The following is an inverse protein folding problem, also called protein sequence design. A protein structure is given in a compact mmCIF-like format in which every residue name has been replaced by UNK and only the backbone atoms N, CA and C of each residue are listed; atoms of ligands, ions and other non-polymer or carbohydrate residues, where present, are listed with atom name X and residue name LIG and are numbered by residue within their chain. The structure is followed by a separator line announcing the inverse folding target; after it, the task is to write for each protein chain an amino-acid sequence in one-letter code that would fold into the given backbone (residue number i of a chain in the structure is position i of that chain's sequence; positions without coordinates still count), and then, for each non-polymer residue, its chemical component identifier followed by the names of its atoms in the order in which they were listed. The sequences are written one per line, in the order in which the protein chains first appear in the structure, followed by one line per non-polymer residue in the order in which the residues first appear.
data_IF_702279181639
#
_entry.id   IF_702279181639
#
_cell.length_a   1.000
_cell.length_b   1.000
_cell.length_c   1.000
_cell.angle_alpha   90.00
_cell.angle_beta   90.00
_cell.angle_gamma   90.00
#
_symmetry.space_group_name_H-M   'P 1'
#
loop_
_entity.id
_entity.type
_entity.pdbx_description
1 polymer ?
#
# COMPACT_ATOMS: atom_id res chain seq x y z
N UNK A 1 -3.36 15.21 -6.12
CA UNK A 1 -2.98 14.45 -4.80
C UNK A 1 -2.66 12.86 -5.07
N UNK A 2 -2.05 12.42 -3.67
CA UNK A 2 -1.23 11.43 -3.82
C UNK A 2 -2.01 9.81 -3.67
N UNK A 3 -2.08 8.92 -4.97
CA UNK A 3 -3.14 7.92 -4.62
C UNK A 3 -2.00 6.79 -4.22
N UNK A 4 -2.45 5.92 -3.43
CA UNK A 4 -1.92 4.86 -2.73
C UNK A 4 -2.87 3.49 -2.75
N UNK A 5 -2.51 2.73 -3.71
CA UNK A 5 -3.13 1.08 -3.80
C UNK A 5 -2.57 0.37 -3.07
N UNK A 6 -3.15 -0.69 -2.61
CA UNK A 6 -3.02 -2.15 -1.48
C UNK A 6 -3.81 -3.20 -2.00
N UNK A 7 -2.79 -4.16 -1.70
CA UNK A 7 -3.02 -5.66 -1.62
C UNK A 7 -3.28 -6.10 -0.31
N UNK A 8 -4.34 -6.85 0.03
CA UNK A 8 -4.56 -7.91 1.03
C UNK A 8 -4.92 -8.86 0.35
N UNK A 9 -3.72 -10.14 1.01
CA UNK A 9 -3.85 -11.32 0.87
C UNK A 9 -4.54 -12.20 1.54
N UNK A 10 -4.77 -13.38 1.57
CA UNK A 10 -5.66 -14.46 1.82
C UNK A 10 -4.93 -14.77 3.57
N UNK A 11 -5.84 -15.12 4.43
CA UNK A 11 -5.59 -15.49 5.98
C UNK A 11 -4.50 -16.54 6.10
N UNK A 12 -4.73 -17.10 5.32
CA UNK A 12 -3.28 -18.44 5.00
C UNK A 12 -1.93 -17.71 5.20
N UNK A 13 -1.55 -16.45 3.99
CA UNK A 13 -0.66 -15.74 4.12
C UNK A 13 -0.22 -14.88 5.74
N UNK A 14 -0.72 -14.76 6.67
CA UNK A 14 -0.87 -14.41 7.78
C UNK A 14 0.66 -14.89 8.30
N UNK A 15 1.03 -16.55 8.57
CA UNK A 15 2.08 -16.85 9.13
C UNK A 15 3.25 -16.52 8.51
N UNK A 16 3.31 -16.05 7.10
CA UNK A 16 4.94 -15.37 6.47
C UNK A 16 5.00 -14.20 7.49
N UNK A 17 4.76 -13.77 7.73
CA UNK A 17 4.50 -11.90 8.40
C UNK A 17 4.42 -12.17 10.20
N UNK A 18 5.80 -12.35 11.26
CA UNK A 18 5.06 -11.84 12.55
C UNK A 18 5.16 -10.24 12.87
N UNK A 19 5.83 -9.47 12.02
CA UNK A 19 6.18 -8.29 12.59
C UNK A 19 5.42 -7.31 11.23
N UNK A 20 5.38 -6.22 11.94
CA UNK A 20 5.55 -5.40 10.60
C UNK A 20 6.83 -4.96 9.89
N UNK A 21 6.42 -5.28 8.54
CA UNK A 21 7.93 -4.72 8.10
C UNK A 21 7.96 -3.33 7.02
N UNK A 22 8.61 -2.16 7.31
CA UNK A 22 8.73 -0.92 7.30
C UNK A 22 10.19 -0.82 6.55
N UNK A 23 10.26 -0.53 4.90
CA UNK A 23 11.24 -0.53 4.33
C UNK A 23 11.91 0.57 4.52
N UNK A 24 13.26 0.83 4.64
CA UNK A 24 14.08 2.06 4.39
C UNK A 24 13.26 3.24 4.39
N UNK A 25 13.35 4.11 4.29
CA UNK A 25 12.69 5.13 3.66
C UNK A 25 13.92 6.07 2.61
N UNK A 26 13.40 6.17 1.30
CA UNK A 26 14.43 7.14 0.32
C UNK A 26 13.83 8.39 0.52
N UNK A 27 14.67 9.20 -0.42
CA UNK A 27 14.17 10.36 -0.87
C UNK A 27 12.69 10.76 -1.52
N UNK A 28 12.10 9.41 -2.15
CA UNK A 28 11.04 8.83 -3.52
C UNK A 28 10.04 8.49 -2.62
N UNK A 29 10.41 7.46 -1.76
CA UNK A 29 9.35 6.96 -1.11
C UNK A 29 9.76 6.14 -0.05
N UNK A 30 8.74 6.01 0.88
CA UNK A 30 8.60 5.05 2.37
C UNK A 30 8.28 3.79 1.94
N UNK A 31 8.28 3.28 0.91
CA UNK A 31 8.33 2.00 0.25
C UNK A 31 6.79 1.36 0.55
N UNK A 32 6.55 -0.06 0.07
CA UNK A 32 5.49 -1.09 0.47
C UNK A 32 5.94 -1.62 2.04
N UNK A 33 4.64 -1.21 2.89
CA UNK A 33 4.87 -1.61 4.01
C UNK A 33 4.19 -2.91 4.22
N UNK A 34 4.77 -4.10 4.84
CA UNK A 34 3.73 -5.19 5.06
C UNK A 34 3.50 -5.49 6.68
N UNK A 35 2.31 -5.61 6.50
CA UNK A 35 1.70 -5.82 8.01
C UNK A 35 0.49 -6.64 8.13
N UNK A 36 0.13 -7.66 9.05
CA UNK A 36 -1.50 -8.36 9.20
C UNK A 36 -2.29 -7.29 9.85
N UNK A 37 -3.09 -7.50 9.33
CA UNK A 37 -4.49 -6.34 9.28
C UNK A 37 -5.05 -7.46 10.75
N UNK A 38 -5.98 -6.84 11.54
CA UNK A 38 -6.95 -7.29 12.63
C UNK A 38 -7.71 -8.51 12.14
N UNK A 39 -7.58 -8.60 10.86
CA UNK A 39 -8.60 -10.18 10.90
C UNK A 39 -7.73 -11.06 10.17
N UNK A 40 -6.25 -10.94 10.32
CA UNK A 40 -5.16 -12.07 9.94
C UNK A 40 -4.99 -11.73 8.40
N UNK A 41 -5.49 -11.19 7.46
CA UNK A 41 -5.01 -11.06 6.63
C UNK A 41 -3.36 -10.30 6.32
N UNK A 42 -2.55 -10.41 4.82
CA UNK A 42 -1.69 -9.82 4.82
C UNK A 42 -1.78 -8.99 3.95
N UNK A 43 -1.62 -7.94 4.26
CA UNK A 43 -1.31 -6.07 3.46
C UNK A 43 -0.20 -5.99 2.90
N UNK A 44 -0.10 -5.46 2.05
CA UNK A 44 0.90 -4.83 1.31
C UNK A 44 0.82 -3.63 0.61
N UNK A 45 1.20 -2.57 1.20
CA UNK A 45 1.01 -1.20 0.15
C UNK A 45 1.51 -0.35 1.03
N UNK A 46 1.62 0.93 0.96
CA UNK A 46 0.77 1.45 -0.41
C UNK A 46 1.66 1.57 -2.02
N UNK A 47 1.03 2.11 -3.24
CA UNK A 47 1.92 2.30 -3.83
C UNK A 47 2.06 3.64 -3.99
N UNK A 48 3.12 4.72 -4.92
CA UNK A 48 2.71 6.02 -4.78
C UNK A 48 2.60 6.93 -6.42
N UNK A 49 1.24 7.01 -6.55
CA UNK A 49 0.93 7.66 -7.66
C UNK A 49 0.51 8.44 -7.33
N UNK A 50 0.82 10.06 -8.40
CA UNK A 50 0.32 11.60 -8.78
C UNK A 50 -0.89 11.11 -9.58
N UNK A 51 -1.87 11.97 -8.79
CA UNK A 51 -3.36 12.02 -9.61
C UNK A 51 -4.33 13.42 -9.58
N UNK A 52 -4.53 13.62 -10.45
CA UNK A 52 -5.39 14.85 -10.75
C UNK A 52 -6.65 15.05 -9.84
N UNK A 53 -7.44 13.88 -10.19
CA UNK A 53 -8.52 13.55 -9.29
C UNK A 53 -8.80 13.43 -7.76
N UNK A 54 -9.87 14.75 -6.88
CA UNK A 54 -9.77 14.31 -5.83
C UNK A 54 -11.06 14.03 -5.01
N UNK A 55 -11.23 13.27 -5.78
CA UNK A 55 -12.97 12.64 -5.39
C UNK A 55 -12.40 11.00 -5.36
N UNK A 56 -11.93 10.57 -6.52
CA UNK A 56 -11.82 8.96 -6.63
C UNK A 56 -10.55 8.56 -6.34
N UNK A 57 -10.47 7.36 -6.29
CA UNK A 57 -9.33 6.84 -5.57
C UNK A 57 -9.90 4.84 -6.56
N UNK A 58 -9.54 5.24 -7.56
CA UNK A 58 -9.35 4.24 -8.17
C UNK A 58 -8.41 3.34 -8.54
N UNK A 59 -8.49 1.63 -8.26
CA UNK A 59 -7.36 1.37 -8.24
C UNK A 59 -7.44 0.92 -9.87
N UNK A 60 -6.24 0.44 -10.00
CA UNK A 60 -5.44 -0.17 -11.56
C UNK A 60 -4.83 -1.28 -11.23
N UNK A 61 -5.35 -2.50 -12.29
CA UNK A 61 -5.10 -3.57 -12.18
C UNK A 61 -3.61 -4.10 -12.71
N UNK A 62 -3.12 -3.29 -13.94
CA UNK A 62 -1.61 -3.37 -13.85
C UNK A 62 -0.15 -2.63 -12.27
N UNK A 63 -0.78 -1.89 -11.96
CA UNK A 63 -0.32 -1.12 -10.87
C UNK A 63 0.04 -2.37 -9.71
N UNK A 64 -1.52 -2.94 -9.30
CA UNK A 64 -1.74 -3.91 -8.34
C UNK A 64 -1.08 -5.19 -8.76
N UNK A 65 -0.64 -6.14 -9.96
CA UNK A 65 0.42 -6.54 -10.36
C UNK A 65 1.23 -6.47 -10.20
N UNK A 66 2.10 -5.35 -10.48
CA UNK A 66 3.37 -4.87 -10.14
C UNK A 66 3.64 -4.74 -8.46
N UNK A 67 2.22 -4.32 -7.91
CA UNK A 67 2.30 -4.09 -5.94
C UNK A 67 2.98 -5.86 -5.63
N UNK A 68 1.74 -6.65 -6.35
CA UNK A 68 2.10 -8.25 -5.97
C UNK A 68 3.14 -8.61 -6.36
N UNK A 69 4.08 -8.39 -7.65
CA UNK A 69 5.30 -8.79 -8.05
C UNK A 69 6.24 -8.82 -6.71
N UNK A 70 6.73 -6.87 -6.49
CA UNK A 70 6.93 -6.66 -5.59
C UNK A 70 6.90 -7.17 -4.17
N UNK A 71 5.75 -7.54 -3.92
CA UNK A 71 5.19 -8.32 -2.58
C UNK A 71 6.14 -9.74 -2.77
N UNK A 72 6.09 -10.72 -3.50
CA UNK A 72 6.25 -11.78 -4.00
C UNK A 72 8.18 -11.32 -4.19
N UNK A 73 8.49 -10.66 -4.43
CA UNK A 73 10.32 -10.35 -4.40
C UNK A 73 10.94 -10.49 -2.97
N UNK A 74 9.81 -9.65 -2.29
CA UNK A 74 10.26 -9.29 -0.82
C UNK A 74 9.75 -10.81 0.37
N UNK A 75 8.91 -11.14 -0.17
CA UNK A 75 8.08 -12.55 0.42
C UNK A 75 7.97 -13.63 -0.70
N UNK A 76 8.88 -14.09 -0.78
CA UNK A 76 8.36 -15.41 -1.88
C UNK A 76 7.40 -16.85 -1.57
N UNK A 77 7.10 -16.55 -0.41
CA UNK A 77 5.78 -17.35 0.46
C UNK A 77 4.59 -16.87 -0.34
N UNK A 78 4.40 -15.40 -0.59
CA UNK A 78 3.30 -14.81 -1.11
C UNK A 78 2.75 -15.29 -2.75
N UNK A 79 3.96 -16.29 -3.29
CA UNK A 79 3.91 -16.56 -4.38
C UNK A 79 2.26 -17.40 -5.01
N UNK A 80 1.47 -17.48 -5.69
CA UNK A 80 0.07 -17.97 -5.86
C UNK A 80 -0.90 -17.89 -4.83
N UNK A 81 -0.41 -16.81 -3.43
CA UNK A 81 -1.26 -16.66 -2.61
C UNK A 81 -2.86 -15.66 -2.91
N UNK A 82 -3.90 -16.12 -2.61
CA UNK A 82 -4.71 -15.52 -3.40
C UNK A 82 -4.93 -14.05 -2.26
N UNK A 83 -5.05 -12.96 -3.24
CA UNK A 83 -5.63 -11.72 -3.21
C UNK A 83 -7.00 -11.99 -2.86
N UNK A 84 -7.89 -11.03 -1.43
CA UNK A 84 -9.03 -10.92 -1.13
C UNK A 84 -9.50 -10.09 -1.19
N UNK A 85 -8.89 -8.62 -1.81
CA UNK A 85 -9.21 -7.21 -1.89
C UNK A 85 -8.07 -6.62 -2.60
N UNK A 86 -8.69 -5.40 -2.74
CA UNK A 86 -7.94 -4.57 -2.90
C UNK A 86 -8.24 -2.93 -2.62
N UNK A 87 -7.74 -1.93 -2.66
CA UNK A 87 -8.23 -0.64 -2.53
C UNK A 87 -7.40 0.66 -2.53
N UNK A 88 -7.80 0.84 -2.57
CA UNK A 88 -6.84 2.19 -3.15
C UNK A 88 -7.54 3.56 -1.42
N UNK A 89 -6.59 4.87 -1.55
CA UNK A 89 -6.37 6.28 -0.48
C UNK A 89 -5.60 6.86 -0.87
N UNK A 90 -6.26 8.09 -1.14
CA UNK A 90 -5.61 9.62 -1.22
C UNK A 90 -5.64 10.28 -0.26
N UNK A 91 -4.21 10.59 -0.81
CA UNK A 91 -3.74 11.47 0.58
C UNK A 91 -3.64 13.07 0.03
N UNK A 92 -4.34 13.82 0.67
CA UNK A 92 -4.40 15.23 0.47
C UNK A 92 -2.79 15.71 0.23
N UNK A 93 -2.84 16.68 -0.88
CA UNK A 93 -1.59 16.93 -0.97
C UNK A 93 -1.53 18.61 -1.26
N UNK A 94 -0.67 19.60 -0.61
CA UNK A 94 -0.37 20.98 -1.08
C UNK A 94 1.01 21.58 -1.59
N UNK A 95 1.30 22.38 -2.03
CA UNK A 95 2.03 23.50 -2.26
C UNK A 95 3.26 23.23 -1.09
N UNK A 96 2.60 22.96 0.27
CA UNK A 96 3.91 22.61 1.14
C UNK A 96 3.76 21.19 1.86
N UNK A 97 4.90 20.61 2.50
CA UNK A 97 4.81 19.28 2.98
C UNK A 97 4.62 18.77 4.12
N UNK A 98 4.34 20.17 4.48
CA UNK A 98 3.82 20.07 6.42
C UNK A 98 2.19 20.46 6.48
N UNK A 99 1.60 19.90 7.23
CA UNK A 99 -0.14 20.24 7.79
C UNK A 99 -0.04 21.56 8.30
N UNK A 100 -1.43 22.32 7.24
CA UNK A 100 -2.28 23.62 7.21
C UNK A 100 -3.03 23.72 8.38
N UNK A 101 -2.46 23.95 9.71
CA UNK A 101 -3.33 24.14 10.28
C UNK A 101 -3.50 25.59 11.30
N UNK A 102 -4.54 26.19 10.84
CA UNK A 102 -4.62 27.47 11.36
C UNK A 102 -5.79 27.92 12.00
N UNK A 103 -5.61 28.51 13.31
CA UNK A 103 -6.56 29.39 13.99
C UNK A 103 -7.75 29.68 13.51
N UNK A 104 -8.88 29.33 13.82
CA UNK A 104 -10.18 29.88 13.05
C UNK A 104 -10.99 30.74 14.29
#
# INVERSE_FOLDING_TARGET
PRKGQFVVFDKAAAALLRHILLPVPNERTKGVVFTRTVFGNLLAGPTAEEQDDREQARVDSDTLQRLIDAAVERIPGLRGMPVTATYAGLRPASEKKEYRIRQV
#
